data_IF_183559893184
#
_entry.id   IF_183559893184
#
_cell.length_a   1.000
_cell.length_b   1.000
_cell.length_c   1.000
_cell.angle_alpha   90.00
_cell.angle_beta   90.00
_cell.angle_gamma   90.00
#
_symmetry.space_group_name_H-M   'P 1'
#
loop_
_entity.id
_entity.type
_entity.pdbx_description
1 polymer ?
#
# COMPACT_ATOMS: atom_id res chain seq x y z
N UNK A 1 1.13 17.62 -5.18
CA UNK A 1 0.76 16.92 -4.07
C UNK A 1 2.23 16.17 -3.66
N UNK A 2 2.82 16.96 -2.51
CA UNK A 2 4.23 16.02 -1.88
C UNK A 2 4.30 14.85 -1.76
N UNK A 3 4.67 13.91 -2.10
CA UNK A 3 5.68 12.53 -1.77
C UNK A 3 6.73 12.97 -0.84
N UNK A 4 6.25 12.56 0.36
CA UNK A 4 7.73 12.72 1.23
C UNK A 4 8.26 11.15 1.10
N UNK A 5 9.27 11.50 0.46
CA UNK A 5 10.29 10.07 0.09
C UNK A 5 11.15 9.90 1.52
N UNK A 6 11.14 8.89 2.16
CA UNK A 6 11.67 8.95 3.61
C UNK A 6 13.21 8.87 2.88
N UNK A 7 14.49 9.72 3.32
CA UNK A 7 15.89 9.82 3.14
C UNK A 7 16.72 8.62 2.39
N UNK A 8 16.32 7.30 2.82
CA UNK A 8 17.08 6.35 2.87
C UNK A 8 16.21 5.16 1.91
N UNK A 9 15.11 6.01 1.56
CA UNK A 9 13.91 4.58 0.42
C UNK A 9 13.56 5.47 -0.71
N UNK A 10 13.94 5.40 -1.90
CA UNK A 10 13.59 5.69 -3.09
C UNK A 10 11.82 5.00 -3.16
N UNK A 11 11.46 3.83 -2.74
CA UNK A 11 10.18 3.31 -2.47
C UNK A 11 9.75 2.51 -0.87
N UNK A 12 8.73 3.35 -1.08
CA UNK A 12 8.17 2.85 0.54
C UNK A 12 6.64 1.89 0.56
N UNK A 13 6.39 0.79 1.20
CA UNK A 13 5.58 -0.07 1.07
C UNK A 13 4.98 -0.20 2.25
N UNK A 14 3.66 -1.04 2.49
CA UNK A 14 3.22 -1.49 3.74
C UNK A 14 2.42 -2.29 3.54
N UNK A 15 3.10 -3.55 4.18
CA UNK A 15 2.99 -5.34 4.58
C UNK A 15 1.75 -5.72 4.37
N UNK A 16 1.35 -4.73 5.56
CA UNK A 16 0.03 -4.93 6.50
C UNK A 16 -1.15 -4.01 6.51
N UNK A 17 -2.40 -4.29 5.91
CA UNK A 17 -3.44 -3.03 5.97
C UNK A 17 -3.97 -3.75 6.52
N UNK A 18 -5.26 -2.79 7.55
CA UNK A 18 -5.94 -3.04 8.60
C UNK A 18 -5.41 -3.50 9.93
N UNK A 19 -6.44 -3.42 10.92
CA UNK A 19 -6.27 -3.59 12.12
C UNK A 19 -7.61 -4.35 12.80
N UNK A 20 -7.66 -5.46 13.63
CA UNK A 20 -8.64 -5.51 14.31
C UNK A 20 -8.44 -4.53 15.24
N UNK A 21 -10.04 -4.32 15.56
CA UNK A 21 -10.80 -3.63 16.68
C UNK A 21 -10.18 -3.84 18.55
N UNK A 22 -9.49 -3.29 18.78
CA UNK A 22 -8.79 -3.32 19.79
C UNK A 22 -9.62 -2.30 21.62
N UNK A 23 -9.75 -1.05 20.99
CA UNK A 23 -10.84 -0.12 21.86
C UNK A 23 -11.54 0.05 21.28
N UNK A 24 -12.49 1.18 22.05
CA UNK A 24 -13.30 2.06 21.86
C UNK A 24 -13.48 3.41 20.99
N UNK A 25 -11.87 3.76 20.61
CA UNK A 25 -11.64 4.31 19.80
C UNK A 25 -11.54 3.92 18.38
N UNK A 26 -11.92 2.66 18.10
CA UNK A 26 -12.03 1.84 16.71
C UNK A 26 -13.47 2.36 16.37
N UNK A 27 -14.16 3.16 16.88
CA UNK A 27 -16.10 3.45 16.27
C UNK A 27 -15.74 4.00 15.33
N UNK A 28 -14.95 5.21 15.49
CA UNK A 28 -14.66 6.26 14.47
C UNK A 28 -13.52 6.00 13.46
N UNK A 29 -12.87 4.71 13.40
CA UNK A 29 -11.34 4.43 12.41
C UNK A 29 -11.65 4.97 10.75
N UNK A 30 -10.97 5.76 10.40
CA UNK A 30 -10.80 6.30 9.25
C UNK A 30 -10.20 5.58 8.30
N UNK A 31 -9.65 4.33 8.91
CA UNK A 31 -9.10 3.11 7.52
C UNK A 31 -9.82 2.55 7.36
N UNK A 32 -10.91 1.94 8.70
CA UNK A 32 -12.25 1.66 7.93
C UNK A 32 -13.44 1.83 7.09
N UNK A 33 -13.15 2.75 7.47
CA UNK A 33 -14.39 3.84 6.17
C UNK A 33 -13.73 3.95 5.17
N UNK A 34 -12.67 4.05 4.91
CA UNK A 34 -11.66 4.23 3.61
C UNK A 34 -11.71 2.95 2.69
N UNK A 35 -11.71 2.08 3.90
CA UNK A 35 -11.69 0.75 2.96
C UNK A 35 -13.17 -0.31 2.55
N UNK A 36 -14.28 0.16 2.77
CA UNK A 36 -15.23 0.13 3.06
C UNK A 36 -15.43 1.07 1.46
N UNK A 37 -15.26 2.37 1.27
CA UNK A 37 -14.86 3.26 0.00
C UNK A 37 -14.42 2.21 -1.16
N UNK A 38 -12.92 1.82 -1.00
CA UNK A 38 -12.18 1.24 -1.72
C UNK A 38 -12.78 0.11 -2.17
N UNK A 39 -13.16 -1.05 -1.52
CA UNK A 39 -13.80 -1.86 -1.93
C UNK A 39 -15.52 -1.61 -2.58
N UNK A 40 -15.90 -0.39 -2.53
CA UNK A 40 -17.02 -0.33 -3.38
C UNK A 40 -16.44 0.20 -4.87
N UNK A 41 -15.48 0.88 -4.45
CA UNK A 41 -14.92 1.24 -5.62
C UNK A 41 -13.77 -0.06 -6.82
N UNK A 42 -13.91 -1.48 -6.44
CA UNK A 42 -13.53 -2.49 -6.76
C UNK A 42 -11.96 -2.75 -6.82
N UNK A 43 -11.21 -1.77 -5.37
CA UNK A 43 -10.11 -1.73 -5.46
C UNK A 43 -9.76 -3.24 -5.43
N UNK A 44 -8.36 -4.06 -5.86
CA UNK A 44 -8.75 -5.31 -5.20
C UNK A 44 -7.50 -5.66 -4.43
N UNK A 45 -6.85 -5.16 -3.60
CA UNK A 45 -6.49 -5.08 -2.25
C UNK A 45 -7.40 -4.63 -1.04
N UNK A 46 -8.97 -4.27 -1.59
CA UNK A 46 -9.89 -4.42 -0.88
C UNK A 46 -11.48 -5.54 -0.82
N UNK A 47 -11.20 -6.22 -1.82
CA UNK A 47 -11.90 -7.08 -2.11
C UNK A 47 -12.52 -8.00 -1.10
N UNK A 48 -11.80 -8.00 0.30
CA UNK A 48 -12.25 -8.72 1.78
C UNK A 48 -12.45 -7.73 2.74
N UNK A 49 -13.15 -6.74 1.97
CA UNK A 49 -13.33 -5.60 3.30
C UNK A 49 -12.45 -5.08 4.05
N UNK A 50 -12.29 -5.23 5.64
CA UNK A 50 -11.56 -4.59 6.53
C UNK A 50 -10.79 -5.73 7.60
N UNK A 51 -10.77 -7.05 6.89
CA UNK A 51 -9.89 -8.53 7.54
C UNK A 51 -8.12 -8.20 7.64
N UNK A 52 -7.31 -8.05 8.69
CA UNK A 52 -6.32 -7.67 8.33
C UNK A 52 -5.77 -8.60 7.37
N UNK A 53 -4.76 -8.35 6.80
CA UNK A 53 -4.21 -8.81 5.30
C UNK A 53 -2.47 -8.83 4.77
N UNK A 54 -1.86 -9.68 4.97
CA UNK A 54 -0.12 -9.29 4.34
C UNK A 54 -0.59 -9.16 3.03
N UNK A 55 -0.01 -8.10 2.43
CA UNK A 55 0.15 -7.91 0.91
C UNK A 55 1.59 -8.55 0.49
N UNK A 56 1.58 -10.05 -0.05
CA UNK A 56 2.75 -10.36 -1.07
C UNK A 56 3.26 -8.96 -1.57
N UNK A 57 3.94 -8.24 -1.62
CA UNK A 57 4.74 -7.67 -2.73
C UNK A 57 6.01 -8.23 -3.12
N UNK A 58 6.09 -8.55 -4.58
CA UNK A 58 7.37 -9.32 -4.79
C UNK A 58 7.75 -8.07 -5.97
N UNK A 59 9.01 -8.06 -6.46
CA UNK A 59 9.66 -7.23 -7.76
C UNK A 59 8.87 -8.14 -9.18
N UNK A 60 7.83 -7.25 -9.65
CA UNK A 60 6.85 -7.95 -10.08
C UNK A 60 5.47 -7.95 -9.83
N UNK A 61 5.14 -7.80 -8.89
CA UNK A 61 3.52 -7.71 -8.34
C UNK A 61 2.51 -6.48 -9.20
N UNK A 62 1.43 -7.19 -9.67
CA UNK A 62 0.89 -6.21 -10.62
C UNK A 62 0.33 -5.06 -9.89
N UNK A 63 0.51 -4.78 -8.55
CA UNK A 63 0.34 -3.76 -7.63
C UNK A 63 1.86 -3.08 -6.77
N UNK A 64 2.82 -3.45 -7.35
CA UNK A 64 3.20 -2.28 -7.34
C UNK A 64 3.89 -0.91 -8.00
N UNK A 65 3.31 -0.59 -7.16
CA UNK A 65 2.71 1.25 -8.48
C UNK A 65 4.27 0.93 -8.60
N UNK A 66 5.62 0.87 -9.35
CA UNK A 66 6.46 1.06 -10.41
C UNK A 66 5.60 1.93 -11.04
N UNK A 67 6.06 3.62 -10.32
CA UNK A 67 6.56 4.25 -11.66
C UNK A 67 7.72 4.00 -12.38
N UNK A 68 7.30 3.11 -13.41
CA UNK A 68 7.91 2.76 -14.58
C UNK A 68 9.06 3.81 -15.30
N UNK A 69 10.45 3.99 -14.96
CA UNK A 69 11.21 4.65 -16.09
C UNK A 69 11.08 6.19 -16.51
N UNK A 70 11.58 6.52 -15.15
CA UNK A 70 12.26 7.88 -16.02
C UNK A 70 13.89 7.47 -15.80
N UNK A 71 14.51 7.08 -16.79
CA UNK A 71 16.01 7.44 -16.99
C UNK A 71 16.51 6.74 -15.68
N UNK A 72 17.89 6.22 -16.30
CA UNK A 72 19.29 5.88 -15.98
C UNK A 72 19.76 5.10 -15.06
N UNK A 73 19.65 3.85 -14.96
CA UNK A 73 20.69 2.81 -14.23
C UNK A 73 21.09 2.52 -15.42
N UNK A 74 22.04 2.50 -16.36
CA UNK A 74 23.31 1.92 -17.14
C UNK A 74 24.60 2.01 -15.90
N UNK A 75 24.94 1.38 -15.78
CA UNK A 75 26.23 0.82 -14.96
C UNK A 75 26.19 0.09 -13.71
N UNK A 76 25.95 -0.95 -13.46
CA UNK A 76 26.84 -1.68 -12.09
C UNK A 76 26.11 -3.12 -12.50
N UNK A 77 27.16 -3.83 -13.81
CA UNK A 77 27.45 -4.93 -14.06
C UNK A 77 28.90 -5.17 -14.67
N UNK A 78 29.45 -4.53 -14.23
CA UNK A 78 31.03 -4.56 -14.33
C UNK A 78 32.19 -4.70 -13.10
#
# INVERSE_FOLDING_TARGET
>A
MTLKAIEWTDTTWNPVTRCTKVSQRCKHCYAKRMARRLQVMGSPRYRHGFQVRLHTIYPGSPFAKTSLFKGGIQRLLA
#
